data_IF_376649129843
#
_entry.id   IF_376649129843
#
_cell.length_a   1.000
_cell.length_b   1.000
_cell.length_c   1.000
_cell.angle_alpha   90.00
_cell.angle_beta   90.00
_cell.angle_gamma   90.00
#
_symmetry.space_group_name_H-M   'P 1'
#
loop_
_entity.id
_entity.type
_entity.pdbx_description
1 polymer ?
#
# COMPACT_ATOMS: atom_id res chain seq x y z
N UNK A 1 -9.78 -54.30 10.20
CA UNK A 1 -9.87 -52.60 10.09
C UNK A 1 -9.53 -52.52 11.69
N UNK A 2 -9.61 -53.73 12.40
CA UNK A 2 -9.84 -53.18 13.98
C UNK A 2 -8.06 -53.07 14.21
N UNK A 3 -7.23 -54.51 13.44
CA UNK A 3 -5.69 -53.69 13.45
C UNK A 3 -5.04 -52.85 12.76
N UNK A 4 -5.58 -52.08 11.58
CA UNK A 4 -5.35 -50.68 11.50
C UNK A 4 -4.94 -50.04 12.70
N UNK A 5 -6.24 -49.95 13.87
CA UNK A 5 -6.11 -48.88 14.41
C UNK A 5 -5.34 -49.67 15.75
N UNK A 6 -5.37 -50.66 16.31
CA UNK A 6 -4.53 -51.07 16.70
C UNK A 6 -2.90 -51.03 17.13
N UNK A 7 -2.74 -50.97 14.98
CA UNK A 7 -0.95 -50.82 14.78
C UNK A 7 -0.93 -49.28 15.24
N UNK A 8 -1.94 -48.37 15.19
CA UNK A 8 -1.64 -46.48 14.97
C UNK A 8 -1.34 -46.41 16.65
N UNK A 9 -2.35 -47.52 16.95
CA UNK A 9 -2.12 -47.32 18.87
C UNK A 9 -0.68 -47.60 19.74
N UNK A 10 -0.38 -48.92 18.61
CA UNK A 10 0.73 -49.21 19.43
C UNK A 10 2.34 -48.58 18.95
N UNK A 11 2.31 -47.11 17.81
CA UNK A 11 3.10 -46.10 17.48
C UNK A 11 2.57 -45.12 18.05
N UNK A 12 3.18 -44.56 19.24
CA UNK A 12 2.30 -43.50 19.43
C UNK A 12 3.32 -42.06 18.78
N UNK A 13 4.14 -42.32 18.67
CA UNK A 13 5.10 -41.24 17.75
C UNK A 13 4.66 -41.59 16.46
N UNK A 14 4.39 -42.30 15.25
CA UNK A 14 3.60 -41.79 13.98
C UNK A 14 2.07 -41.23 14.49
N UNK A 15 1.43 -41.27 15.76
CA UNK A 15 0.43 -39.96 15.73
C UNK A 15 0.74 -38.47 16.10
N UNK A 16 2.05 -38.83 16.94
CA UNK A 16 2.56 -37.57 17.21
C UNK A 16 2.84 -36.88 15.84
N UNK A 17 3.60 -37.82 15.12
CA UNK A 17 3.96 -36.97 13.81
C UNK A 17 3.14 -36.26 12.69
N UNK A 18 1.79 -37.18 12.65
CA UNK A 18 0.77 -36.88 12.13
C UNK A 18 0.14 -35.38 12.37
N UNK A 19 0.00 -35.45 13.93
CA UNK A 19 -0.37 -33.99 14.46
C UNK A 19 0.60 -32.93 14.32
N UNK A 20 1.85 -33.11 14.63
CA UNK A 20 2.64 -32.12 14.10
C UNK A 20 2.63 -31.97 12.19
N UNK A 21 2.96 -32.68 11.31
CA UNK A 21 2.34 -32.43 10.35
C UNK A 21 0.98 -31.86 9.84
N UNK A 22 0.08 -32.24 10.73
CA UNK A 22 -1.07 -31.18 10.34
C UNK A 22 -1.17 -30.16 11.19
N UNK A 23 -0.41 -29.53 12.19
CA UNK A 23 -0.44 -28.18 12.51
C UNK A 23 0.85 -27.37 11.95
N UNK A 24 1.94 -27.49 11.83
CA UNK A 24 2.52 -27.51 10.69
C UNK A 24 1.97 -26.67 9.09
N UNK A 25 1.45 -27.74 8.69
CA UNK A 25 0.71 -27.36 7.24
C UNK A 25 -0.16 -26.31 7.44
N UNK A 26 -1.08 -26.48 8.57
CA UNK A 26 -2.07 -25.28 8.95
C UNK A 26 -1.33 -24.18 9.37
N UNK A 27 -0.08 -24.13 10.23
CA UNK A 27 0.57 -22.67 10.18
C UNK A 27 0.78 -22.10 8.96
N UNK A 28 1.54 -22.82 7.64
CA UNK A 28 1.97 -22.03 6.53
C UNK A 28 0.95 -22.12 6.10
N UNK A 29 -0.05 -22.65 5.65
CA UNK A 29 -1.33 -22.32 5.54
C UNK A 29 -1.82 -21.00 5.39
N UNK A 30 -2.01 -20.77 6.99
CA UNK A 30 -2.41 -19.49 7.82
C UNK A 30 -1.38 -18.21 7.18
N UNK A 31 -0.13 -18.53 7.39
CA UNK A 31 0.99 -17.52 6.94
C UNK A 31 0.44 -17.21 5.92
N UNK A 32 0.62 -17.98 4.69
CA UNK A 32 0.47 -17.67 3.09
C UNK A 32 -0.90 -16.90 2.89
N UNK A 33 -1.94 -17.14 3.67
CA UNK A 33 -3.61 -16.12 3.39
C UNK A 33 -3.07 -14.72 3.95
N UNK A 34 -2.51 -14.77 5.64
CA UNK A 34 -2.36 -13.74 6.08
C UNK A 34 -1.46 -12.56 5.20
N UNK A 35 -0.14 -13.31 3.96
CA UNK A 35 0.45 -12.71 3.44
C UNK A 35 0.02 -12.23 2.30
N UNK A 36 -1.52 -12.89 1.74
CA UNK A 36 -1.70 -12.54 0.38
C UNK A 36 -2.74 -11.44 1.02
N UNK A 37 -3.44 -11.12 2.30
CA UNK A 37 -3.99 -10.51 2.67
C UNK A 37 -3.55 -8.91 2.83
N UNK A 38 -2.30 -8.80 3.21
CA UNK A 38 -1.20 -7.77 3.59
C UNK A 38 -1.06 -7.29 2.28
N UNK A 39 -0.43 -8.39 0.90
CA UNK A 39 -0.74 -7.67 0.00
C UNK A 39 -1.52 -6.82 -0.91
N UNK A 40 -3.09 -7.34 -0.58
CA UNK A 40 -4.23 -6.70 -1.37
C UNK A 40 -4.63 -5.59 -0.58
N UNK A 41 -3.98 -5.45 0.72
CA UNK A 41 -4.56 -4.22 1.72
C UNK A 41 -3.69 -2.78 1.42
N UNK A 42 -3.81 -2.40 0.11
CA UNK A 42 -3.72 -0.94 0.00
C UNK A 42 -2.07 -0.51 0.01
N UNK A 43 -1.59 -1.46 0.13
CA UNK A 43 0.15 -1.35 -0.01
C UNK A 43 0.34 -0.42 -1.89
N UNK A 44 -0.64 -0.67 -2.55
CA UNK A 44 -0.60 0.43 -3.84
C UNK A 44 -1.37 1.52 -4.02
N UNK A 45 -1.24 2.74 -4.23
CA UNK A 45 -1.96 3.76 -4.20
C UNK A 45 -1.64 4.18 -5.50
N UNK A 46 -2.79 4.23 -6.62
CA UNK A 46 -3.18 5.04 -7.46
C UNK A 46 -2.85 6.70 -7.32
N UNK A 47 -1.70 7.08 -7.60
CA UNK A 47 -1.59 8.84 -7.55
C UNK A 47 -2.71 9.35 -8.48
N UNK A 48 -3.44 10.65 -7.29
CA UNK A 48 -4.58 11.52 -8.33
C UNK A 48 -3.88 12.79 -8.71
N UNK A 49 -4.51 12.91 -10.10
CA UNK A 49 -4.16 14.54 -10.63
C UNK A 49 -4.48 15.67 -9.56
N UNK A 50 -2.83 15.89 -9.47
CA UNK A 50 -3.52 17.00 -8.13
C UNK A 50 -2.98 18.55 -9.49
N UNK A 51 -2.55 18.57 -10.15
CA UNK A 51 -2.31 19.38 -11.25
C UNK A 51 -3.79 20.31 -11.73
N UNK A 52 -4.09 21.68 -11.55
CA UNK A 52 -5.17 22.70 -11.52
C UNK A 52 -5.71 22.93 -10.01
N UNK A 53 -5.13 22.35 -9.24
CA UNK A 53 -5.37 22.32 -7.91
C UNK A 53 -5.32 22.74 -7.56
N UNK A 54 -5.29 24.01 -6.42
CA UNK A 54 -4.93 24.81 -4.93
C UNK A 54 -4.52 24.09 -4.07
N UNK A 55 -2.99 24.43 -3.48
CA UNK A 55 -2.12 23.53 -2.50
C UNK A 55 -3.32 23.18 -1.60
N UNK A 56 -4.35 23.66 -0.89
CA UNK A 56 -4.70 23.26 0.20
C UNK A 56 -5.57 22.27 -0.52
N UNK A 57 -6.21 21.91 -1.20
CA UNK A 57 -6.60 21.06 -2.25
C UNK A 57 -6.39 19.98 -2.59
N UNK A 58 -5.28 19.98 -2.99
CA UNK A 58 -4.25 19.08 -3.58
C UNK A 58 -3.41 18.28 -2.21
N UNK A 59 -3.46 18.61 -1.13
CA UNK A 59 -3.10 18.04 0.32
C UNK A 59 -4.03 17.38 0.89
N UNK A 60 -5.55 17.83 0.42
CA UNK A 60 -6.65 17.05 1.09
C UNK A 60 -6.64 15.74 0.47
N UNK A 61 -6.56 15.93 -0.91
CA UNK A 61 -6.73 14.72 -1.78
C UNK A 61 -5.57 13.85 -1.77
N UNK A 62 -4.48 14.07 -0.83
CA UNK A 62 -3.31 13.29 -1.06
C UNK A 62 -3.37 12.91 0.45
N UNK A 63 -3.99 13.53 1.53
CA UNK A 63 -4.53 12.79 2.72
C UNK A 63 -5.53 11.56 2.47
N UNK A 64 -6.43 11.71 1.56
CA UNK A 64 -7.50 10.91 1.29
C UNK A 64 -7.33 9.33 0.43
N UNK A 65 -5.43 9.67 -0.11
CA UNK A 65 -5.26 8.93 -0.87
C UNK A 65 -3.83 8.23 -0.13
N UNK A 66 -3.40 8.02 1.22
CA UNK A 66 -2.57 8.25 2.34
C UNK A 66 -1.37 8.43 1.14
N UNK A 67 -1.56 9.76 0.99
CA UNK A 67 -0.09 9.93 0.07
C UNK A 67 0.50 11.61 0.60
N UNK A 68 1.79 11.70 1.05
CA UNK A 68 2.25 12.88 1.33
C UNK A 68 2.76 13.58 0.45
N UNK A 69 2.23 14.98 0.45
CA UNK A 69 2.71 15.76 -0.36
C UNK A 69 3.74 16.99 0.22
N UNK A 70 4.62 17.37 -1.06
CA UNK A 70 5.55 18.46 -0.96
C UNK A 70 5.58 19.00 -2.04
N UNK A 71 6.27 20.49 -1.34
CA UNK A 71 6.00 21.86 -2.89
C UNK A 71 8.04 21.56 -2.75
N UNK A 72 8.04 21.04 -4.05
CA UNK A 72 9.94 20.77 -4.40
C UNK A 72 9.94 22.07 -4.93
N UNK A 73 9.15 22.75 -5.91
CA UNK A 73 9.47 24.00 -6.64
C UNK A 73 8.49 25.09 -6.70
N UNK A 74 8.79 26.08 -7.20
CA UNK A 74 7.82 27.05 -7.62
C UNK A 74 8.26 27.61 -8.87
N UNK A 75 6.85 28.55 -9.31
CA UNK A 75 7.41 29.25 -10.58
C UNK A 75 6.12 29.62 -10.86
N UNK A 76 6.86 31.14 -11.56
CA UNK A 76 5.45 32.22 -11.91
C UNK A 76 4.67 31.97 -13.24
N UNK A 77 3.82 31.19 -13.50
CA UNK A 77 2.62 31.64 -14.49
C UNK A 77 1.30 32.73 -14.34
N UNK A 78 1.48 33.76 -15.23
CA UNK A 78 0.50 34.84 -14.89
C UNK A 78 -1.09 34.05 -15.37
N UNK A 79 -1.22 33.21 -16.07
CA UNK A 79 -2.41 32.56 -16.55
C UNK A 79 -3.06 31.68 -15.28
N UNK A 80 -2.18 31.54 -14.37
CA UNK A 80 -3.04 30.91 -12.76
C UNK A 80 -2.73 31.27 -11.75
N UNK A 81 -3.65 31.21 -10.47
CA UNK A 81 -3.98 31.46 -9.69
C UNK A 81 -2.51 31.31 -8.56
N UNK A 82 -2.17 32.20 -7.73
CA UNK A 82 -1.28 31.62 -6.69
C UNK A 82 -1.17 30.50 -6.13
N UNK A 83 -0.50 29.61 -6.13
CA UNK A 83 -0.73 28.26 -5.11
C UNK A 83 -1.34 27.24 -5.71
N UNK A 84 -1.57 27.66 -7.08
CA UNK A 84 -2.20 26.69 -8.19
C UNK A 84 -1.03 25.96 -8.07
N UNK A 85 -1.14 24.16 -8.17
CA UNK A 85 -0.19 23.01 -8.64
C UNK A 85 -0.36 22.85 -10.20
N UNK A 86 1.21 23.20 -10.65
CA UNK A 86 1.43 23.33 -12.11
C UNK A 86 1.74 21.27 -12.62
N UNK A 87 2.64 21.05 -11.63
CA UNK A 87 3.29 19.63 -12.42
C UNK A 87 3.21 18.75 -11.16
N UNK A 88 3.70 17.38 -11.35
CA UNK A 88 4.04 16.77 -10.22
C UNK A 88 4.36 15.28 -10.47
N UNK A 89 5.27 14.63 -9.41
CA UNK A 89 6.04 13.37 -9.93
C UNK A 89 6.09 12.96 -8.61
N UNK A 90 5.52 11.51 -8.39
CA UNK A 90 4.89 10.72 -9.89
C UNK A 90 3.98 11.57 -10.03
N UNK A 91 3.46 11.28 -12.05
CA UNK A 91 2.10 11.43 -12.62
C UNK A 91 1.35 10.66 -12.06
N UNK A 92 0.25 11.09 -12.69
CA UNK A 92 -1.47 10.80 -12.08
C UNK A 92 -0.95 9.27 -12.88
N UNK A 93 -1.83 8.30 -12.27
CA UNK A 93 -1.94 7.17 -13.02
C UNK A 93 -0.86 6.21 -11.85
N UNK A 94 0.21 6.59 -11.74
CA UNK A 94 1.49 5.93 -11.30
C UNK A 94 0.77 4.76 -9.71
N UNK A 95 1.57 3.87 -9.63
CA UNK A 95 0.85 3.35 -8.49
C UNK A 95 1.97 3.24 -7.83
N UNK A 96 2.14 3.64 -6.35
CA UNK A 96 3.05 3.95 -5.38
C UNK A 96 2.30 3.58 -4.39
N UNK A 97 3.28 3.12 -3.21
CA UNK A 97 3.12 2.40 -2.31
C UNK A 97 2.82 3.72 -1.42
N UNK A 98 1.20 3.23 -0.48
CA UNK A 98 0.95 3.95 0.87
C UNK A 98 1.98 4.75 1.51
N UNK A 99 1.72 6.19 1.48
CA UNK A 99 2.73 7.05 2.54
C UNK A 99 3.94 7.26 1.92
N UNK A 100 3.64 7.26 -0.02
CA UNK A 100 4.54 8.01 -1.00
C UNK A 100 4.48 9.23 -0.36
N UNK A 101 5.74 10.01 -0.75
CA UNK A 101 5.94 11.48 -1.09
C UNK A 101 5.81 11.71 -2.06
N UNK A 102 4.72 12.48 -3.18
CA UNK A 102 4.47 13.16 -3.86
C UNK A 102 4.75 14.59 -4.04
N UNK A 103 5.93 15.20 -4.72
CA UNK A 103 6.63 16.46 -4.91
C UNK A 103 5.44 17.26 -6.09
N UNK A 104 5.43 18.40 -6.18
CA UNK A 104 4.57 19.40 -6.55
C UNK A 104 5.51 20.14 -7.02
N UNK A 105 5.24 21.01 -8.05
CA UNK A 105 5.35 22.63 -8.58
C UNK A 105 4.21 23.22 -8.42
N UNK A 106 4.15 24.42 -7.38
CA UNK A 106 3.49 25.51 -7.22
C UNK A 106 3.43 26.43 -8.26
N UNK A 107 2.27 27.11 -8.48
CA UNK A 107 2.53 28.79 -8.69
C UNK A 107 2.88 29.54 -7.90
N UNK A 108 3.91 30.28 -7.83
CA UNK A 108 4.14 31.00 -6.92
C UNK A 108 3.15 32.57 -6.78
N UNK A 109 2.82 32.96 -5.45
CA UNK A 109 1.63 33.96 -4.96
C UNK A 109 2.05 35.10 -5.91
N UNK A 110 3.45 35.29 -5.79
CA UNK A 110 3.52 36.96 -6.77
C UNK A 110 4.64 36.98 -7.20
N UNK A 111 4.50 37.59 -8.11
CA UNK A 111 5.45 38.23 -9.31
C UNK A 111 6.94 38.37 -8.80
N UNK A 112 8.29 38.05 -8.69
CA UNK A 112 9.39 38.67 -8.02
C UNK A 112 10.52 37.84 -8.33
#
# INVERSE_FOLDING_TARGET
MTNYWKRLKSYPYLYHLVLIAGVVAGLLLAAHFAMQLGTRHGQHRTVPDFTGLALDDAGRLAQRNSLELRVNDSLFVPAYDGGVVLDQLPHEGTQVKGGRTVYVTINSFSQK
#
